data_IF_865533821606
#
_entry.id   IF_865533821606
#
_cell.length_a   1.000
_cell.length_b   1.000
_cell.length_c   1.000
_cell.angle_alpha   90.00
_cell.angle_beta   90.00
_cell.angle_gamma   90.00
#
_symmetry.space_group_name_H-M   'P 1'
#
loop_
_entity.id
_entity.type
_entity.pdbx_description
1 polymer ?
#
# COMPACT_ATOMS: atom_id res chain seq x y z
N UNK A 1 3.45 8.40 24.30
CA UNK A 1 3.10 9.09 22.95
C UNK A 1 1.77 8.42 22.56
N UNK A 2 1.23 9.44 22.31
CA UNK A 2 -0.36 9.06 21.64
C UNK A 2 0.15 9.03 19.87
N UNK A 3 -0.93 8.32 19.33
CA UNK A 3 -0.75 7.51 18.24
C UNK A 3 -0.68 9.08 17.24
N UNK A 4 -1.41 10.33 17.61
CA UNK A 4 -1.19 11.47 17.24
C UNK A 4 0.07 12.36 16.98
N UNK A 5 0.75 11.69 18.25
CA UNK A 5 2.05 12.36 18.46
C UNK A 5 2.99 11.41 17.80
N UNK A 6 3.09 10.19 17.59
CA UNK A 6 3.27 9.90 16.87
C UNK A 6 3.56 9.55 14.94
N UNK A 7 1.96 10.19 14.67
CA UNK A 7 2.12 10.67 13.41
C UNK A 7 2.36 11.84 13.41
N UNK A 8 2.86 12.95 14.47
CA UNK A 8 3.01 14.20 13.47
C UNK A 8 4.65 13.93 14.01
N UNK A 9 5.34 13.24 14.57
CA UNK A 9 6.88 13.27 14.61
C UNK A 9 7.02 12.08 13.42
N UNK A 10 6.25 11.30 12.51
CA UNK A 10 6.92 10.41 11.54
C UNK A 10 7.19 9.34 12.17
N UNK A 11 7.11 8.65 12.97
CA UNK A 11 7.14 7.48 14.09
C UNK A 11 6.21 6.37 13.00
N UNK A 12 4.92 6.73 12.28
CA UNK A 12 3.84 6.37 12.01
C UNK A 12 4.20 6.61 10.49
N UNK A 13 4.61 5.52 9.38
CA UNK A 13 4.80 5.87 8.00
C UNK A 13 3.69 4.49 7.59
N UNK A 14 2.13 4.97 7.16
CA UNK A 14 1.77 3.99 6.66
C UNK A 14 1.83 3.85 5.44
N UNK A 15 2.77 4.47 4.46
CA UNK A 15 3.02 4.26 3.25
C UNK A 15 4.14 3.07 3.25
N UNK A 16 5.03 3.39 3.88
CA UNK A 16 5.46 2.06 4.53
C UNK A 16 5.97 0.74 4.69
N UNK A 17 5.98 -0.15 3.70
CA UNK A 17 5.77 -1.98 3.29
C UNK A 17 7.18 -2.20 4.19
N UNK A 18 7.36 -2.50 5.35
CA UNK A 18 8.30 -3.49 6.11
C UNK A 18 8.07 -4.90 5.33
N UNK A 19 8.92 -5.06 3.96
CA UNK A 19 8.91 -6.67 3.86
C UNK A 19 9.44 -7.85 4.55
N UNK A 20 9.20 -8.22 5.55
CA UNK A 20 10.02 -9.21 6.55
C UNK A 20 10.44 -10.47 5.57
N UNK A 21 11.84 -10.41 6.00
CA UNK A 21 12.48 -12.04 5.16
C UNK A 21 11.98 -13.15 5.76
N UNK A 22 11.70 -14.12 4.45
CA UNK A 22 11.17 -15.09 4.53
C UNK A 22 9.37 -15.48 4.54
N UNK A 23 8.94 -14.43 4.87
CA UNK A 23 7.40 -14.11 4.78
C UNK A 23 6.78 -14.25 2.69
N UNK A 24 5.89 -14.71 2.62
CA UNK A 24 5.30 -15.02 1.54
C UNK A 24 5.61 -13.35 0.29
N UNK A 25 5.54 -12.55 0.74
CA UNK A 25 5.97 -11.11 0.10
C UNK A 25 7.31 -11.29 -0.37
N UNK A 26 7.80 -11.34 0.58
CA UNK A 26 9.89 -11.90 0.36
C UNK A 26 10.01 -12.80 -1.04
N UNK A 27 9.19 -13.85 -0.73
CA UNK A 27 9.42 -15.00 -1.80
C UNK A 27 8.76 -14.44 -2.87
N UNK A 28 7.61 -14.00 -3.18
CA UNK A 28 7.03 -13.14 -3.77
C UNK A 28 7.44 -12.19 -5.09
N UNK A 29 8.15 -11.12 -4.28
CA UNK A 29 9.41 -10.24 -4.76
C UNK A 29 10.62 -10.76 -5.18
N UNK A 30 11.42 -11.95 -4.82
CA UNK A 30 12.53 -12.70 -5.22
C UNK A 30 11.80 -13.45 -6.55
N UNK A 31 10.54 -13.91 -6.88
CA UNK A 31 10.11 -14.51 -8.05
C UNK A 31 9.89 -13.40 -8.88
N UNK A 32 9.60 -12.15 -8.66
CA UNK A 32 9.11 -10.99 -9.99
C UNK A 32 10.56 -10.39 -10.13
N UNK A 33 11.49 -10.42 -9.37
CA UNK A 33 12.68 -10.41 -9.65
C UNK A 33 13.53 -11.25 -10.95
N UNK A 34 13.39 -12.22 -10.40
CA UNK A 34 14.14 -13.54 -11.45
C UNK A 34 13.49 -13.92 -12.87
N UNK A 35 11.91 -13.36 -12.42
CA UNK A 35 10.68 -13.51 -14.05
C UNK A 35 11.63 -12.41 -14.84
N UNK A 36 11.48 -11.35 -14.06
CA UNK A 36 11.76 -9.80 -14.57
C UNK A 36 13.37 -9.99 -15.31
N UNK A 37 14.24 -10.58 -14.58
CA UNK A 37 15.71 -10.37 -15.36
C UNK A 37 15.74 -11.69 -16.54
N UNK A 38 15.06 -12.82 -16.67
CA UNK A 38 14.57 -13.83 -16.99
C UNK A 38 14.29 -13.26 -18.59
N UNK A 39 13.04 -12.45 -18.49
CA UNK A 39 12.46 -11.89 -19.64
C UNK A 39 13.22 -10.66 -20.39
N UNK A 40 13.89 -9.88 -19.65
CA UNK A 40 14.67 -8.85 -20.14
C UNK A 40 15.99 -9.11 -21.02
N UNK A 41 16.32 -10.73 -20.56
CA UNK A 41 17.74 -11.00 -21.22
C UNK A 41 17.32 -11.59 -22.52
N UNK A 42 15.96 -11.76 -23.33
CA UNK A 42 15.42 -11.77 -24.41
C UNK A 42 14.94 -10.88 -25.10
N UNK A 43 15.27 -9.44 -24.40
CA UNK A 43 14.66 -8.22 -25.21
C UNK A 43 15.67 -7.70 -25.93
N UNK A 44 15.41 -7.34 -27.00
CA UNK A 44 16.40 -5.92 -27.34
C UNK A 44 15.85 -4.67 -26.79
N UNK A 45 17.19 -3.84 -27.07
CA UNK A 45 16.80 -2.05 -26.42
C UNK A 45 15.56 -1.77 -26.39
N UNK A 46 15.03 -1.48 -27.83
CA UNK A 46 13.84 -0.59 -27.93
C UNK A 46 12.91 -0.99 -26.78
N UNK A 47 13.04 -2.77 -27.01
CA UNK A 47 11.80 -3.36 -26.22
C UNK A 47 12.26 -3.36 -24.74
N UNK A 48 13.55 -3.53 -24.24
CA UNK A 48 14.05 -2.78 -22.87
C UNK A 48 13.50 -1.34 -22.52
N UNK A 49 13.48 0.09 -23.57
CA UNK A 49 13.52 1.08 -23.28
C UNK A 49 11.65 1.21 -23.05
N UNK A 50 10.93 0.21 -23.69
CA UNK A 50 9.38 0.47 -23.59
C UNK A 50 9.16 -0.02 -22.74
N UNK A 51 9.92 -1.11 -22.01
CA UNK A 51 9.45 -2.13 -20.58
C UNK A 51 9.43 -1.37 -19.62
N UNK A 52 10.46 -0.77 -19.61
CA UNK A 52 10.70 0.21 -18.43
C UNK A 52 9.83 1.56 -18.16
N UNK A 53 9.35 1.69 -19.55
CA UNK A 53 8.13 2.84 -19.56
C UNK A 53 7.23 2.25 -18.82
N UNK A 54 6.54 0.98 -19.09
CA UNK A 54 5.88 0.58 -19.00
C UNK A 54 5.86 0.07 -17.02
N UNK A 55 6.66 -0.16 -16.96
CA UNK A 55 7.16 -0.57 -15.14
C UNK A 55 7.01 0.69 -14.59
N UNK A 56 7.31 1.69 -15.38
CA UNK A 56 7.04 3.42 -14.73
C UNK A 56 5.95 3.80 -14.11
N UNK A 57 5.20 3.64 -15.49
CA UNK A 57 3.46 4.19 -15.72
C UNK A 57 2.92 3.05 -14.63
N UNK A 58 3.08 1.84 -14.71
CA UNK A 58 2.53 1.18 -14.01
C UNK A 58 2.80 1.28 -12.36
N UNK A 59 3.83 1.07 -11.81
CA UNK A 59 4.49 2.18 -10.76
C UNK A 59 3.79 3.28 -10.03
N UNK A 60 3.66 4.58 -10.94
CA UNK A 60 2.58 5.37 -10.61
C UNK A 60 1.13 5.38 -10.64
N UNK A 61 0.68 4.19 -11.25
CA UNK A 61 -0.70 3.95 -11.00
C UNK A 61 -0.89 3.37 -10.19
N UNK A 62 0.26 2.72 -9.44
CA UNK A 62 -0.30 1.95 -8.19
C UNK A 62 -0.21 2.82 -7.00
N UNK A 63 0.95 3.52 -7.30
CA UNK A 63 1.08 5.03 -6.15
C UNK A 63 -0.49 5.68 -6.16
N UNK A 64 -1.12 6.05 -7.09
CA UNK A 64 -2.23 6.48 -7.16
C UNK A 64 -3.38 5.81 -6.44
N UNK A 65 -3.39 4.22 -6.71
CA UNK A 65 -4.52 3.56 -6.38
C UNK A 65 -4.23 3.34 -4.92
N UNK A 66 -3.05 2.74 -4.50
CA UNK A 66 -2.62 2.96 -2.98
C UNK A 66 -2.75 4.26 -2.44
N UNK A 67 -2.86 5.07 -2.29
CA UNK A 67 -2.95 6.37 -1.86
C UNK A 67 -4.68 6.84 -1.93
N UNK A 68 -5.72 6.67 -3.20
CA UNK A 68 -6.90 6.53 -3.37
C UNK A 68 -7.72 5.25 -2.05
N UNK A 69 -7.28 3.92 -1.87
CA UNK A 69 -7.78 3.03 -1.68
C UNK A 69 -7.29 3.82 0.20
N UNK A 70 -6.09 4.05 0.36
CA UNK A 70 -5.64 4.27 2.14
C UNK A 70 -6.72 5.35 2.34
N UNK A 71 -6.96 6.58 1.29
CA UNK A 71 -7.69 7.68 2.19
C UNK A 71 -9.38 7.49 2.00
N UNK A 72 -9.91 6.13 1.21
CA UNK A 72 -11.39 5.70 1.31
C UNK A 72 -11.41 4.81 2.49
N UNK A 73 -10.26 3.78 2.70
CA UNK A 73 -10.13 3.10 3.95
C UNK A 73 -10.11 4.26 5.21
N UNK A 74 -9.54 5.15 5.62
CA UNK A 74 -9.80 5.85 6.72
C UNK A 74 -11.40 6.61 6.65
N UNK A 75 -11.59 7.16 5.66
CA UNK A 75 -13.00 7.48 6.15
C UNK A 75 -14.41 6.61 5.92
N UNK A 76 -13.84 5.26 5.97
CA UNK A 76 -15.21 4.02 5.98
C UNK A 76 -14.72 3.56 7.54
N UNK A 77 -13.31 3.83 7.76
CA UNK A 77 -12.99 3.35 9.30
C UNK A 77 -13.86 4.31 10.19
N UNK A 78 -13.59 5.77 9.88
CA UNK A 78 -14.00 6.89 10.58
C UNK A 78 -15.65 6.48 11.13
N UNK A 79 -16.28 6.36 9.56
CA UNK A 79 -17.77 6.11 9.68
C UNK A 79 -17.96 5.20 10.13
N UNK A 80 -17.95 4.08 10.19
CA UNK A 80 -17.68 3.01 10.90
C UNK A 80 -18.01 3.35 12.35
N UNK A 81 -16.85 3.84 13.10
CA UNK A 81 -16.47 4.29 14.39
C UNK A 81 -17.89 5.10 15.09
N UNK A 82 -17.86 6.06 14.06
CA UNK A 82 -19.28 7.39 14.63
C UNK A 82 -20.56 6.45 14.84
N UNK A 83 -20.97 5.51 13.61
CA UNK A 83 -22.26 5.03 13.76
C UNK A 83 -22.63 3.73 15.06
N UNK A 84 -21.14 3.44 15.28
CA UNK A 84 -20.67 2.22 16.49
C UNK A 84 -20.77 3.21 17.74
N UNK A 85 -20.47 4.69 18.06
CA UNK A 85 -20.32 5.26 19.18
C UNK A 85 -21.80 6.10 19.20
N UNK A 86 -22.67 6.15 18.35
CA UNK A 86 -23.78 6.45 18.20
C UNK A 86 -24.70 5.35 18.57
N UNK A 87 -24.80 4.69 18.16
CA UNK A 87 -25.45 3.05 18.85
C UNK A 87 -25.32 2.90 20.20
N UNK A 88 -24.27 3.10 21.19
CA UNK A 88 -23.70 2.82 22.19
C UNK A 88 -24.54 4.06 23.02
N UNK A 89 -24.24 5.37 22.72
CA UNK A 89 -25.20 5.84 23.04
C UNK A 89 -26.48 5.73 23.13
N UNK A 90 -27.44 5.35 22.23
CA UNK A 90 -28.56 5.06 22.27
C UNK A 90 -28.92 3.49 23.45
N UNK A 91 -27.97 2.85 23.51
CA UNK A 91 -28.13 1.81 24.51
C UNK A 91 -28.21 2.03 26.28
N UNK A 92 -26.84 3.24 26.14
CA UNK A 92 -26.83 3.31 27.32
C UNK A 92 -28.15 4.61 28.13
N UNK A 93 -28.58 4.96 27.62
CA UNK A 93 -30.34 5.95 27.38
C UNK A 93 -31.10 4.94 27.38
N UNK A 94 -31.25 3.99 27.78
CA UNK A 94 -32.36 2.17 28.00
C UNK A 94 -32.07 1.67 29.25
#
# INVERSE_FOLDING_TARGET
MTTLEDLYYGNISPHERYIKRGTRVDKLVKLICKNEDELTAGLTEKQKETFEKFKDCTSELSCITEREAFSSGFILATRIMVEVMQGLEEVENI
#
